data_IF_909349041553
#
_entry.id   IF_909349041553
#
_cell.length_a   1.000
_cell.length_b   1.000
_cell.length_c   1.000
_cell.angle_alpha   90.00
_cell.angle_beta   90.00
_cell.angle_gamma   90.00
#
_symmetry.space_group_name_H-M   'P 1'
#
loop_
_entity.id
_entity.type
_entity.pdbx_description
1 polymer ?
#
# COMPACT_ATOMS: atom_id res chain seq x y z
N UNK A 1 -4.05 27.23 -7.65
CA UNK A 1 -5.01 26.45 -6.32
C UNK A 1 -5.55 24.71 -6.70
N UNK A 2 -4.43 23.97 -6.27
CA UNK A 2 -4.16 22.54 -6.51
C UNK A 2 -5.81 21.90 -6.66
N UNK A 3 -6.40 21.22 -7.77
CA UNK A 3 -7.29 20.73 -8.24
C UNK A 3 -8.13 19.72 -7.16
N UNK A 4 -6.50 18.98 -6.65
CA UNK A 4 -7.08 17.89 -5.90
C UNK A 4 -6.25 17.70 -4.17
N UNK A 5 -6.99 17.92 -3.12
CA UNK A 5 -6.22 17.75 -1.64
C UNK A 5 -5.63 16.90 -1.81
N UNK A 6 -4.44 16.40 -1.01
CA UNK A 6 -3.72 15.16 -0.97
C UNK A 6 -4.59 13.98 -0.63
N UNK A 7 -5.62 13.97 0.09
CA UNK A 7 -6.30 12.88 0.60
C UNK A 7 -7.36 12.27 -0.38
N UNK A 8 -7.46 12.72 -1.33
CA UNK A 8 -7.80 12.60 -3.00
C UNK A 8 -7.31 11.56 -3.85
N UNK A 9 -5.87 11.06 -3.90
CA UNK A 9 -4.57 10.55 -4.44
C UNK A 9 -5.64 8.96 -4.44
N UNK A 10 -6.29 8.33 -6.11
CA UNK A 10 -6.79 7.37 -5.88
C UNK A 10 -6.00 6.16 -5.30
N UNK A 11 -4.77 6.44 -6.02
CA UNK A 11 -3.71 4.68 -5.39
C UNK A 11 -3.70 4.91 -3.85
N UNK A 12 -3.82 5.67 -3.54
CA UNK A 12 -3.43 5.63 -1.85
C UNK A 12 -4.76 5.34 -1.49
N UNK A 13 -5.88 5.83 -1.71
CA UNK A 13 -7.45 5.35 -1.47
C UNK A 13 -7.51 3.91 -1.81
N UNK A 14 -6.95 3.09 -3.02
CA UNK A 14 -7.04 1.58 -2.81
C UNK A 14 -6.13 1.13 -2.27
N UNK A 15 -4.84 1.51 -1.70
CA UNK A 15 -4.01 0.77 -1.00
C UNK A 15 -4.42 0.80 0.32
N UNK A 16 -5.13 1.67 0.79
CA UNK A 16 -5.90 2.22 2.46
C UNK A 16 -7.04 0.81 2.58
N UNK A 17 -7.79 0.69 1.26
CA UNK A 17 -8.89 -0.30 1.32
C UNK A 17 -8.41 -1.66 1.07
N UNK A 18 -7.05 -1.68 0.17
CA UNK A 18 -7.11 -2.88 0.18
C UNK A 18 -5.75 -3.52 1.97
N UNK A 19 -5.11 -2.93 2.40
CA UNK A 19 -4.63 -3.24 3.51
C UNK A 19 -6.35 -3.54 4.41
N UNK A 20 -7.20 -2.96 4.49
CA UNK A 20 -8.30 -3.18 5.53
C UNK A 20 -8.99 -4.17 5.46
N UNK A 21 -9.34 -4.29 3.52
CA UNK A 21 -9.81 -5.66 3.42
C UNK A 21 -8.95 -6.90 3.95
N UNK A 22 -7.45 -6.83 3.36
CA UNK A 22 -6.38 -7.99 4.14
C UNK A 22 -6.76 -7.53 5.37
N UNK A 23 -6.40 -6.92 6.26
CA UNK A 23 -6.61 -6.78 7.75
C UNK A 23 -8.07 -7.90 8.07
N UNK A 24 -8.72 -7.01 7.73
CA UNK A 24 -10.24 -8.03 7.97
C UNK A 24 -10.53 -9.58 7.52
N UNK A 25 -9.86 -9.81 6.67
CA UNK A 25 -10.34 -10.84 5.96
C UNK A 25 -9.30 -12.14 7.00
N UNK A 26 -8.24 -11.55 7.17
CA UNK A 26 -6.83 -12.76 7.90
C UNK A 26 -7.09 -12.32 9.53
N UNK A 27 -7.48 -11.74 9.81
CA UNK A 27 -8.16 -11.74 11.24
C UNK A 27 -9.09 -12.39 11.62
N UNK A 28 -10.53 -11.84 11.06
CA UNK A 28 -11.64 -12.52 11.53
C UNK A 28 -11.94 -13.69 10.74
N UNK A 29 -11.75 -13.97 9.52
CA UNK A 29 -12.09 -15.24 8.91
C UNK A 29 -10.34 -16.07 8.14
N UNK A 30 -9.66 -15.99 9.27
CA UNK A 30 -8.24 -16.60 8.30
C UNK A 30 -8.43 -17.73 7.93
N UNK A 31 -9.09 -19.04 7.87
CA UNK A 31 -9.62 -19.95 7.50
C UNK A 31 -9.92 -19.76 5.88
N UNK A 32 -10.68 -18.62 5.50
CA UNK A 32 -10.58 -18.41 4.11
C UNK A 32 -10.00 -17.70 3.33
N UNK A 33 -9.02 -16.81 4.26
CA UNK A 33 -7.88 -16.73 3.60
C UNK A 33 -6.88 -17.43 3.37
N UNK A 34 -6.98 -18.70 4.26
CA UNK A 34 -6.07 -19.99 3.95
C UNK A 34 -6.42 -20.70 2.81
N UNK A 35 -7.79 -21.12 2.32
CA UNK A 35 -8.44 -21.53 1.31
C UNK A 35 -7.97 -20.54 0.01
N UNK A 36 -8.20 -19.38 -0.04
CA UNK A 36 -7.97 -18.22 -0.80
C UNK A 36 -6.55 -18.89 -1.49
N UNK A 37 -5.14 -18.78 -0.87
CA UNK A 37 -4.47 -19.02 -1.26
C UNK A 37 -4.03 -20.73 -0.85
N UNK A 38 -4.51 -21.31 -0.88
CA UNK A 38 -4.46 -22.82 -1.22
C UNK A 38 -3.51 -23.59 0.20
N UNK A 39 -3.08 -22.43 0.95
CA UNK A 39 -2.90 -23.27 2.48
C UNK A 39 -3.52 -24.08 3.04
N UNK A 40 -2.70 -25.07 3.94
CA UNK A 40 -3.22 -26.06 4.93
C UNK A 40 -3.41 -24.71 5.96
N UNK A 41 -4.60 -24.91 6.31
CA UNK A 41 -5.22 -24.12 7.63
C UNK A 41 -4.91 -25.01 8.87
N UNK A 42 -5.27 -26.20 9.33
CA UNK A 42 -5.08 -27.64 10.18
C UNK A 42 -3.46 -27.88 10.48
N UNK A 43 -3.55 -27.92 11.72
CA UNK A 43 -1.80 -28.27 12.20
C UNK A 43 -0.96 -27.31 11.83
N UNK A 44 -1.54 -26.30 11.31
CA UNK A 44 -0.20 -25.73 10.58
C UNK A 44 0.09 -24.15 11.66
N UNK A 45 0.82 -23.33 11.38
CA UNK A 45 0.94 -22.05 11.61
C UNK A 45 0.33 -21.10 10.75
N UNK A 46 0.04 -21.35 9.70
CA UNK A 46 -0.88 -20.45 8.87
C UNK A 46 -1.61 -19.76 9.46
N UNK A 47 -2.68 -20.12 10.25
CA UNK A 47 -3.80 -19.05 11.20
C UNK A 47 -3.31 -18.20 12.24
N UNK A 48 -2.10 -18.46 13.08
CA UNK A 48 -1.59 -17.75 14.01
C UNK A 48 -0.33 -16.60 12.77
N UNK A 49 -0.03 -16.62 11.58
CA UNK A 49 0.82 -15.74 11.26
C UNK A 49 -0.35 -15.37 10.09
N UNK A 50 -1.47 -15.81 9.77
CA UNK A 50 -2.33 -14.92 8.59
C UNK A 50 -2.92 -13.43 10.12
N UNK A 51 -2.99 -13.69 11.03
CA UNK A 51 -3.73 -12.66 12.06
C UNK A 51 -2.47 -11.98 11.88
N UNK A 52 -1.19 -12.47 12.32
CA UNK A 52 0.01 -10.73 12.33
C UNK A 52 0.29 -10.17 11.17
N UNK A 53 0.32 -10.99 9.79
CA UNK A 53 -0.05 -10.06 8.41
C UNK A 53 -1.43 -9.23 8.48
N UNK A 54 -2.47 -10.04 8.98
CA UNK A 54 -3.90 -9.00 9.32
C UNK A 54 -3.35 -7.62 10.39
N UNK A 55 -2.79 -7.75 11.46
CA UNK A 55 -2.52 -6.81 12.19
C UNK A 55 -1.42 -5.59 11.71
N UNK A 56 -0.53 -6.58 10.96
CA UNK A 56 0.68 -5.45 10.10
C UNK A 56 -0.31 -4.63 9.00
N UNK A 57 -0.88 -4.84 8.55
CA UNK A 57 -1.75 -4.12 7.25
C UNK A 57 -2.52 -3.43 8.04
N UNK A 58 -3.48 -3.67 9.15
CA UNK A 58 -4.21 -2.62 10.08
C UNK A 58 -3.40 -1.56 10.05
N UNK A 59 -2.00 -2.02 10.89
CA UNK A 59 -1.12 -0.88 11.16
C UNK A 59 -0.93 -0.02 10.08
N UNK A 60 -0.84 -0.06 9.12
CA UNK A 60 0.21 0.25 7.32
C UNK A 60 -1.50 1.25 7.24
N UNK A 61 -2.48 0.37 7.16
CA UNK A 61 -3.80 1.22 6.68
C UNK A 61 -4.35 2.24 7.32
N UNK A 62 -3.96 2.35 9.03
CA UNK A 62 -4.15 3.23 10.01
C UNK A 62 -3.42 4.37 9.52
N UNK A 63 -1.92 4.40 9.37
CA UNK A 63 -1.18 4.85 9.12
C UNK A 63 -1.09 6.23 7.48
N UNK A 64 -1.84 5.25 6.78
CA UNK A 64 -2.02 5.59 5.78
C UNK A 64 -3.10 6.62 5.47
N UNK A 65 -4.44 6.14 6.16
CA UNK A 65 -5.65 6.97 6.61
C UNK A 65 -5.33 8.38 7.69
N UNK A 66 -4.30 8.05 8.14
CA UNK A 66 -3.71 9.47 9.03
C UNK A 66 -2.33 10.36 8.40
N UNK A 67 -1.97 10.08 7.30
CA UNK A 67 -0.87 10.56 6.79
C UNK A 67 -0.83 11.83 6.35
N UNK A 68 -1.94 12.26 6.41
CA UNK A 68 -2.13 13.89 6.34
C UNK A 68 -1.86 14.79 7.59
N UNK A 69 -1.17 13.82 8.16
CA UNK A 69 -1.06 14.48 9.97
C UNK A 69 0.56 14.77 9.93
N UNK A 70 1.55 13.74 8.87
CA UNK A 70 2.40 13.94 8.75
C UNK A 70 3.53 15.25 8.04
N UNK A 71 4.27 15.30 8.29
CA UNK A 71 5.42 16.45 7.22
C UNK A 71 5.30 15.38 5.90
N UNK A 72 5.28 16.42 4.70
CA UNK A 72 5.78 15.84 3.32
C UNK A 72 6.77 14.92 3.46
N UNK A 73 8.27 15.71 3.96
CA UNK A 73 9.11 13.98 4.05
C UNK A 73 8.60 13.17 4.51
N UNK A 74 8.03 13.15 5.96
CA UNK A 74 7.29 11.68 7.05
C UNK A 74 6.29 11.01 5.73
N UNK A 75 5.52 11.73 5.11
CA UNK A 75 4.63 10.73 4.09
C UNK A 75 5.16 9.92 2.97
N UNK A 76 6.35 11.04 2.32
CA UNK A 76 7.08 9.77 1.27
C UNK A 76 8.07 8.85 2.24
N UNK A 77 8.68 8.91 3.12
CA UNK A 77 8.85 8.03 3.88
C UNK A 77 7.97 6.87 4.09
N UNK A 78 6.80 6.91 4.76
CA UNK A 78 6.11 6.29 5.25
C UNK A 78 5.45 5.25 3.38
N UNK A 79 5.05 6.30 2.79
CA UNK A 79 5.00 5.57 1.53
C UNK A 79 5.91 4.67 1.05
N UNK A 80 7.28 4.77 1.23
CA UNK A 80 8.29 4.05 0.60
C UNK A 80 8.39 2.73 1.43
N UNK A 81 8.30 2.59 3.01
CA UNK A 81 8.01 1.63 3.94
C UNK A 81 6.92 1.08 3.41
N UNK A 82 6.20 1.14 3.21
CA UNK A 82 4.63 0.53 2.66
C UNK A 82 5.32 -0.27 1.30
N UNK A 83 6.10 0.20 0.35
CA UNK A 83 6.53 -0.42 -0.98
C UNK A 83 7.30 -1.48 -0.70
N UNK A 84 8.38 -1.29 0.50
CA UNK A 84 9.16 -2.38 0.80
C UNK A 84 9.18 -3.50 1.52
N UNK A 85 8.12 -2.64 2.78
CA UNK A 85 6.92 -3.84 3.03
C UNK A 85 6.52 -5.06 2.38
N UNK A 86 5.94 -4.21 1.17
CA UNK A 86 4.96 -5.40 -0.02
C UNK A 86 6.39 -6.25 -0.69
N UNK A 87 7.17 -5.27 -1.06
CA UNK A 87 8.77 -6.15 -1.67
C UNK A 87 8.92 -7.17 -1.18
N UNK A 88 8.91 -7.20 0.27
CA UNK A 88 9.83 -7.63 0.90
C UNK A 88 8.80 -9.04 1.21
N UNK A 89 7.37 -8.84 1.35
CA UNK A 89 6.81 -9.93 1.32
C UNK A 89 6.68 -11.30 -0.25
N UNK A 90 6.74 -10.23 -0.94
CA UNK A 90 6.66 -10.89 -2.37
C UNK A 90 7.82 -12.02 -2.50
N UNK A 91 8.93 -11.35 -2.24
CA UNK A 91 10.19 -11.81 -2.03
C UNK A 91 10.12 -13.31 -0.97
N UNK A 92 9.57 -12.80 0.23
CA UNK A 92 9.65 -13.94 0.82
C UNK A 92 8.24 -15.33 0.68
N UNK A 93 7.16 -15.03 -0.03
CA UNK A 93 6.33 -16.01 -0.40
C UNK A 93 6.76 -16.84 -1.59
N UNK A 94 7.98 -16.24 -2.53
CA UNK A 94 9.06 -16.45 -3.92
C UNK A 94 9.47 -17.44 -3.31
N UNK A 95 10.69 -17.25 -2.33
CA UNK A 95 11.55 -17.89 -1.76
C UNK A 95 10.98 -19.43 -1.10
N UNK A 96 9.60 -19.12 -0.19
CA UNK A 96 9.10 -20.06 0.10
C UNK A 96 8.50 -21.27 -0.79
N UNK A 97 8.03 -21.11 -1.97
CA UNK A 97 8.05 -21.72 -3.16
C UNK A 97 8.96 -22.27 -3.93
N UNK A 98 10.19 -21.49 -4.14
CA UNK A 98 11.24 -22.07 -4.49
C UNK A 98 12.27 -23.05 -3.20
N UNK A 99 11.43 -22.80 -1.80
CA UNK A 99 12.14 -24.02 -0.36
C UNK A 99 11.08 -25.19 -0.86
N UNK A 100 9.92 -25.14 -1.28
CA UNK A 100 8.96 -25.95 -1.12
C UNK A 100 7.91 -26.12 0.44
N UNK A 101 8.20 -24.85 0.99
CA UNK A 101 7.76 -24.62 2.20
C UNK A 101 5.85 -25.02 1.96
N UNK A 102 5.81 -24.58 0.73
CA UNK A 102 4.17 -24.40 0.30
C UNK A 102 3.95 -24.65 -1.26
N UNK A 103 2.98 -24.91 -1.77
CA UNK A 103 2.35 -25.35 -3.22
C UNK A 103 3.19 -23.99 -4.14
N UNK A 104 3.63 -23.82 -5.47
CA UNK A 104 3.72 -22.98 -5.75
C UNK A 104 3.19 -22.49 -6.20
N UNK A 105 1.51 -23.05 -7.02
CA UNK A 105 0.24 -21.99 -6.51
C UNK A 105 0.31 -21.33 -5.76
N UNK A 106 0.17 -21.49 -4.49
CA UNK A 106 0.15 -20.60 -2.99
C UNK A 106 1.49 -19.46 -2.70
N UNK A 107 2.27 -19.62 -2.98
CA UNK A 107 3.62 -18.91 -3.79
C UNK A 107 3.40 -18.16 -4.56
N UNK A 108 2.64 -18.44 -5.95
CA UNK A 108 2.49 -17.16 -6.74
C UNK A 108 1.52 -16.33 -6.32
N UNK A 109 0.27 -16.82 -5.49
CA UNK A 109 -1.12 -15.79 -5.22
C UNK A 109 -0.11 -15.33 -4.86
N UNK A 110 0.46 -15.43 -3.35
CA UNK A 110 0.49 -14.59 -2.64
C UNK A 110 1.27 -13.39 -3.42
N UNK A 111 2.57 -14.08 -3.92
CA UNK A 111 3.70 -12.80 -4.06
C UNK A 111 2.72 -11.58 -5.35
N UNK A 112 1.93 -12.46 -6.18
CA UNK A 112 1.00 -11.42 -6.78
C UNK A 112 0.28 -10.60 -5.85
N UNK A 113 -0.39 -10.95 -4.95
CA UNK A 113 -1.18 -10.11 -4.01
C UNK A 113 -0.16 -8.67 -3.50
N UNK A 114 0.93 -9.48 -3.22
CA UNK A 114 2.38 -8.84 -3.05
C UNK A 114 2.58 -7.32 -3.55
N UNK A 115 2.79 -8.26 -4.41
CA UNK A 115 3.36 -7.45 -6.20
C UNK A 115 2.34 -6.33 -6.30
N UNK A 116 0.78 -6.27 -6.28
CA UNK A 116 -0.32 -5.39 -6.56
C UNK A 116 0.05 -4.25 -5.79
N UNK A 117 0.39 -4.49 -4.27
CA UNK A 117 0.62 -3.89 -3.37
C UNK A 117 1.77 -2.62 -3.70
N UNK A 118 2.68 -3.27 -3.96
CA UNK A 118 4.00 -2.52 -4.46
C UNK A 118 3.46 -1.13 -5.47
N UNK A 119 2.73 -2.02 -6.46
CA UNK A 119 2.57 -1.37 -7.57
C UNK A 119 1.32 0.01 -7.08
N UNK A 120 0.76 -0.27 -6.32
CA UNK A 120 -0.37 0.55 -5.73
C UNK A 120 0.25 1.84 -5.20
N UNK A 121 1.54 1.25 -3.98
CA UNK A 121 1.97 2.26 -3.21
C UNK A 121 3.39 2.90 -4.29
N UNK A 122 3.30 2.72 -5.18
CA UNK A 122 4.66 3.15 -6.44
C UNK A 122 4.33 4.33 -6.55
N UNK A 123 2.68 4.20 -7.12
CA UNK A 123 1.67 4.97 -7.72
C UNK A 123 1.15 6.22 -6.61
N UNK A 124 0.92 5.56 -5.85
CA UNK A 124 1.08 6.52 -4.77
C UNK A 124 1.84 7.80 -4.70
N UNK A 125 3.18 6.93 -4.52
CA UNK A 125 4.59 7.86 -4.39
C UNK A 125 4.80 8.78 -5.14
N UNK A 126 4.75 8.63 -6.59
CA UNK A 126 4.64 9.21 -7.79
C UNK A 126 3.31 10.34 -7.66
N UNK A 127 2.18 10.08 -7.41
CA UNK A 127 1.43 10.90 -7.48
C UNK A 127 1.47 12.08 -6.05
N UNK A 128 2.04 11.59 -5.54
CA UNK A 128 2.71 12.28 -3.62
C UNK A 128 3.32 12.97 -4.55
N UNK A 129 4.27 13.10 -4.99
CA UNK A 129 5.84 14.03 -5.61
C UNK A 129 5.00 14.77 -7.32
N UNK A 130 4.21 14.62 -7.26
CA UNK A 130 3.74 15.30 -8.71
C UNK A 130 2.78 16.43 -7.85
N UNK A 131 2.18 16.36 -6.65
CA UNK A 131 1.58 16.76 -6.29
C UNK A 131 2.13 18.16 -5.58
N UNK A 132 3.13 17.84 -4.82
CA UNK A 132 4.16 18.69 -4.37
C UNK A 132 5.10 20.08 -5.24
N UNK A 133 5.22 18.89 -6.57
CA UNK A 133 6.15 20.16 -7.92
C UNK A 133 4.83 20.62 -8.18
N UNK A 134 3.21 20.54 -8.03
CA UNK A 134 2.80 21.65 -9.15
C UNK A 134 2.69 22.66 -7.46
N UNK A 135 2.40 22.87 -6.45
CA UNK A 135 2.87 23.43 -5.67
C UNK A 135 4.18 24.66 -5.43
N UNK A 136 4.81 23.77 -6.24
CA UNK A 136 6.42 24.84 -5.98
C UNK A 136 6.59 25.36 -7.15
N UNK A 137 5.70 25.42 -8.09
CA UNK A 137 5.35 26.36 -9.68
C UNK A 137 4.78 27.70 -9.15
N UNK A 138 5.67 28.75 -9.61
CA UNK A 138 5.12 29.65 -9.25
C UNK A 138 3.82 30.25 -10.53
N UNK A 139 2.65 30.46 -10.03
CA UNK A 139 2.03 31.28 -10.71
C UNK A 139 2.08 31.88 -11.91
N UNK A 140 2.56 31.61 -12.93
CA UNK A 140 2.75 32.82 -14.30
C UNK A 140 2.03 34.04 -13.91
N UNK A 141 2.34 34.96 -13.70
CA UNK A 141 1.55 36.07 -13.29
C UNK A 141 0.74 36.44 -14.30
N UNK A 142 -0.63 36.19 -14.49
CA UNK A 142 -1.42 36.90 -15.45
C UNK A 142 -0.96 38.27 -15.32
N UNK A 143 -0.71 39.06 -16.63
CA UNK A 143 -0.31 40.81 -16.39
C UNK A 143 -1.79 41.16 -16.30
N UNK A 144 -1.28 42.02 -14.73
CA UNK A 144 -1.76 42.97 -14.20
C UNK A 144 -2.42 44.09 -15.18
N UNK A 145 -4.05 44.49 -15.54
CA UNK A 145 -4.33 45.58 -16.14
C UNK A 145 -3.58 46.67 -15.96
N UNK A 146 -2.52 47.30 -14.71
CA UNK A 146 -2.08 48.23 -15.28
C UNK A 146 -1.26 48.49 -15.49
N UNK A 147 -0.98 47.77 -16.31
CA UNK A 147 0.34 48.07 -17.16
C UNK A 147 -0.32 49.22 -18.68
N UNK A 148 -1.45 48.96 -19.07
CA UNK A 148 -2.02 49.83 -19.69
C UNK A 148 -2.17 51.44 -19.53
N UNK A 149 -1.75 52.11 -18.82
CA UNK A 149 -1.35 53.22 -18.65
C UNK A 149 -0.06 54.15 -19.00
#
# INVERSE_FOLDING_TARGET
MSKFPLHLVPSRRALTTGRFIVAATHLFTPRLAARVFQLTASGTPAIPYSRMFAIRNAALGLGLQRMDSFTRPQQQQFLAVNIVMDSVDAAAFLAAGLRRDVSRTSAMLSAAVALSAVVAGTTALIEHKQAAAQETEPTATAPSNSDWK
#
